data_IF_764612311459
#
_entry.id   IF_764612311459
#
_cell.length_a   1.000
_cell.length_b   1.000
_cell.length_c   1.000
_cell.angle_alpha   90.00
_cell.angle_beta   90.00
_cell.angle_gamma   90.00
#
_symmetry.space_group_name_H-M   'P 1'
#
loop_
_entity.id
_entity.type
_entity.pdbx_description
1 polymer ?
#
# COMPACT_ATOMS: atom_id res chain seq x y z
N UNK A 1 4.30 10.54 17.73
CA UNK A 1 4.11 10.34 16.09
C UNK A 1 2.58 9.83 15.06
N UNK A 2 2.40 10.48 14.57
CA UNK A 2 1.19 10.21 13.52
C UNK A 2 1.70 10.03 11.85
N UNK A 3 1.16 8.53 11.61
CA UNK A 3 1.57 7.81 10.33
C UNK A 3 0.12 8.30 9.92
N UNK A 4 0.29 8.53 8.59
CA UNK A 4 -0.92 8.97 7.58
C UNK A 4 -1.09 8.35 6.80
N UNK A 5 -1.94 7.32 6.42
CA UNK A 5 -2.31 6.17 5.37
C UNK A 5 -3.47 6.11 4.96
N UNK A 6 -3.50 6.39 3.55
CA UNK A 6 -4.36 6.92 2.29
C UNK A 6 -4.40 4.86 1.92
N UNK A 7 -5.55 4.36 1.79
CA UNK A 7 -6.01 3.26 1.46
C UNK A 7 -6.66 3.20 0.48
N UNK A 8 -6.30 2.45 -0.89
CA UNK A 8 -6.57 2.00 -2.03
C UNK A 8 -6.75 0.83 -2.26
N UNK A 9 -8.65 0.06 -2.46
CA UNK A 9 -9.15 -0.65 -2.79
C UNK A 9 -10.39 -0.54 -2.99
N UNK A 10 -10.90 -1.11 -4.24
CA UNK A 10 -12.50 -1.18 -4.99
C UNK A 10 -13.26 -1.87 -4.17
N UNK A 11 -12.67 -3.19 -3.48
CA UNK A 11 -13.75 -3.61 -2.68
C UNK A 11 -14.03 -2.92 -0.91
N UNK A 12 -15.31 -2.34 -1.06
CA UNK A 12 -15.76 -1.31 -0.17
C UNK A 12 -15.56 -2.42 1.03
N UNK A 13 -16.32 -3.57 1.33
CA UNK A 13 -15.79 -3.89 2.45
C UNK A 13 -15.12 -4.60 2.96
N UNK A 14 -13.83 -4.98 2.07
CA UNK A 14 -12.59 -4.66 2.82
C UNK A 14 -11.45 -3.76 3.09
N UNK A 15 -12.19 -2.80 2.22
CA UNK A 15 -11.34 -1.45 2.67
C UNK A 15 -12.17 -0.94 3.95
N UNK A 16 -13.24 -0.95 4.43
CA UNK A 16 -14.02 -0.27 5.46
C UNK A 16 -12.91 -1.63 6.55
N UNK A 17 -13.10 -2.63 6.35
CA UNK A 17 -12.51 -3.97 7.14
C UNK A 17 -11.00 -2.99 7.67
N UNK A 18 -10.29 -3.00 6.69
CA UNK A 18 -8.53 -2.58 6.81
C UNK A 18 -8.62 -1.50 7.90
N UNK A 19 -9.60 -0.85 7.70
CA UNK A 19 -9.26 1.10 8.09
C UNK A 19 -10.18 0.93 9.71
N UNK A 20 -11.15 0.11 10.06
CA UNK A 20 -11.63 0.05 11.28
C UNK A 20 -9.94 -0.50 11.87
N UNK A 21 -9.54 -2.12 11.39
CA UNK A 21 -8.10 -2.19 11.93
C UNK A 21 -7.15 -1.43 12.15
N UNK A 22 -7.13 -0.34 11.32
CA UNK A 22 -5.71 0.58 11.31
C UNK A 22 -6.90 1.70 12.28
N UNK A 23 -7.64 2.33 12.58
CA UNK A 23 -7.46 3.29 13.26
C UNK A 23 -7.66 2.65 15.04
N UNK A 24 -7.80 1.73 14.91
CA UNK A 24 -7.63 1.08 16.34
C UNK A 24 -5.85 1.08 16.83
N UNK A 25 -5.51 1.33 16.08
CA UNK A 25 -3.63 1.87 16.53
C UNK A 25 -3.22 3.23 16.52
N UNK A 26 -3.18 3.62 17.83
CA UNK A 26 -3.23 5.05 18.35
C UNK A 26 -2.15 6.06 17.09
N UNK A 27 -1.20 5.53 16.41
CA UNK A 27 0.09 6.04 16.12
C UNK A 27 -1.02 6.53 14.56
N UNK A 28 -1.44 5.46 14.21
CA UNK A 28 -2.08 5.51 12.38
C UNK A 28 -3.18 6.51 12.47
N UNK A 29 -3.44 7.22 10.78
CA UNK A 29 -4.87 7.97 10.70
C UNK A 29 -4.73 8.28 9.85
N UNK A 30 -5.92 7.10 9.34
CA UNK A 30 -5.84 7.05 7.68
C UNK A 30 -6.76 8.24 7.29
N UNK A 31 -6.14 9.13 6.18
CA UNK A 31 -6.53 10.68 5.69
C UNK A 31 -7.48 10.15 4.39
N UNK A 32 -7.34 9.03 4.04
CA UNK A 32 -8.33 8.65 2.78
C UNK A 32 -8.56 7.45 2.36
N UNK A 33 -9.73 7.49 1.72
CA UNK A 33 -9.62 6.28 1.00
C UNK A 33 -9.73 6.22 -0.31
N UNK A 34 -9.63 5.62 -1.66
CA UNK A 34 -9.53 5.61 -2.85
C UNK A 34 -9.86 4.43 -3.49
N UNK A 35 -10.84 4.40 -4.45
CA UNK A 35 -11.15 3.15 -5.01
C UNK A 35 -11.15 2.54 -6.46
N UNK A 36 -10.23 3.48 -6.87
CA UNK A 36 -9.23 2.81 -8.15
C UNK A 36 -8.03 4.54 -8.35
N UNK A 37 -7.20 4.25 -9.20
CA UNK A 37 -6.05 4.90 -8.89
C UNK A 37 -6.29 6.32 -9.26
N UNK A 38 -7.06 6.97 -9.87
CA UNK A 38 -7.26 7.99 -10.35
C UNK A 38 -7.11 8.74 -8.69
N UNK A 39 -8.43 8.26 -7.76
CA UNK A 39 -8.75 8.70 -7.09
C UNK A 39 -7.01 8.37 -5.74
N UNK A 40 -6.57 7.65 -6.18
CA UNK A 40 -5.44 7.65 -5.41
C UNK A 40 -4.57 8.79 -5.50
N UNK A 41 -4.23 9.26 -6.66
CA UNK A 41 -3.59 10.08 -6.81
C UNK A 41 -3.90 11.20 -6.68
N UNK A 42 -5.11 11.84 -6.79
CA UNK A 42 -5.79 13.01 -6.61
C UNK A 42 -5.44 12.92 -4.80
N UNK A 43 -5.72 12.27 -4.08
CA UNK A 43 -6.03 12.25 -2.56
C UNK A 43 -4.20 12.26 -2.42
N UNK A 44 -3.28 12.08 -2.58
CA UNK A 44 -2.07 11.79 -2.05
C UNK A 44 -1.25 13.07 -2.82
N UNK A 45 -2.31 14.10 -3.89
CA UNK A 45 -1.71 15.27 -4.08
C UNK A 45 -2.29 16.26 -3.14
N UNK A 46 -3.60 15.87 -2.99
CA UNK A 46 -4.69 17.04 -1.61
C UNK A 46 -4.44 16.52 -0.32
N UNK A 47 -3.46 15.49 0.37
CA UNK A 47 -3.22 15.34 1.57
C UNK A 47 -1.75 15.02 2.29
N UNK A 48 -1.66 15.05 3.53
CA UNK A 48 -0.48 14.47 3.70
C UNK A 48 -0.34 13.29 4.13
N UNK A 49 -0.11 12.28 2.72
CA UNK A 49 0.22 11.35 3.23
C UNK A 49 1.35 10.47 3.35
N UNK A 50 1.95 9.71 4.24
CA UNK A 50 3.23 8.93 4.74
C UNK A 50 3.12 7.88 3.87
N UNK A 51 1.87 6.74 4.07
CA UNK A 51 1.86 5.65 3.45
C UNK A 51 0.92 5.26 2.57
N UNK A 52 0.79 4.95 1.58
CA UNK A 52 0.01 4.59 0.48
C UNK A 52 -0.27 3.13 0.78
N UNK A 53 -1.30 2.12 1.25
CA UNK A 53 -1.64 0.67 0.95
C UNK A 53 -2.68 0.68 -0.19
N UNK A 54 -1.91 0.14 -1.07
CA UNK A 54 -2.28 0.32 -2.53
C UNK A 54 -2.36 -1.01 -3.41
N UNK A 55 -4.49 -1.28 -3.68
CA UNK A 55 -4.20 -2.67 -4.57
C UNK A 55 -3.66 -2.79 -5.96
N UNK A 56 -3.75 -3.89 -6.32
CA UNK A 56 -3.37 -3.91 -7.86
C UNK A 56 -4.60 -4.03 -8.69
N UNK A 57 -5.25 -4.84 -8.10
CA UNK A 57 -7.01 -4.75 -8.80
C UNK A 57 -7.62 -3.55 -8.53
N UNK A 58 -8.04 -2.75 -9.52
CA UNK A 58 -8.45 -1.51 -8.88
C UNK A 58 -9.09 -1.43 -10.77
N UNK A 59 -10.63 -0.89 -10.85
CA UNK A 59 -10.92 -0.23 -12.14
C UNK A 59 -10.53 0.80 -12.58
N UNK A 60 -10.70 1.13 -13.68
CA UNK A 60 -10.27 2.90 -14.34
C UNK A 60 -8.70 2.70 -14.39
N UNK A 61 -7.76 2.68 -13.36
CA UNK A 61 -6.50 2.28 -13.16
C UNK A 61 -5.89 1.53 -11.88
N UNK A 62 -5.16 0.71 -12.80
CA UNK A 62 -4.85 -0.58 -11.49
C UNK A 62 -3.84 0.25 -10.67
N UNK A 63 -3.66 -0.79 -9.96
CA UNK A 63 -2.50 0.08 -8.42
C UNK A 63 -0.67 0.11 -9.10
N UNK A 64 -0.63 -0.97 -10.03
CA UNK A 64 0.84 -0.84 -10.95
C UNK A 64 0.82 0.44 -11.58
N UNK A 65 -0.44 0.81 -12.02
CA UNK A 65 -0.19 2.29 -12.78
C UNK A 65 0.29 3.14 -12.31
N UNK A 66 -0.93 3.11 -11.03
CA UNK A 66 -0.56 4.25 -10.03
C UNK A 66 0.43 4.32 -9.23
N UNK A 67 0.79 3.12 -8.76
CA UNK A 67 2.25 3.03 -8.22
C UNK A 67 3.46 3.97 -8.91
N UNK A 68 3.57 3.29 -10.39
CA UNK A 68 4.23 4.08 -11.51
C UNK A 68 3.95 5.52 -11.70
N UNK A 69 3.45 6.29 -11.41
CA UNK A 69 3.11 7.73 -11.70
C UNK A 69 3.32 8.24 -10.20
N UNK A 70 3.04 7.64 -8.89
CA UNK A 70 3.56 8.26 -7.59
C UNK A 70 5.03 8.42 -8.26
N UNK A 71 5.79 6.97 -8.67
CA UNK A 71 7.47 7.07 -8.45
C UNK A 71 7.50 8.12 -9.36
N UNK A 72 7.44 8.02 -10.83
CA UNK A 72 7.91 9.01 -11.82
C UNK A 72 7.47 10.69 -11.42
N UNK A 73 6.90 10.98 -10.55
CA UNK A 73 6.55 11.93 -10.30
C UNK A 73 6.71 12.59 -9.03
N UNK A 74 7.73 11.72 -8.35
CA UNK A 74 8.46 11.89 -7.01
C UNK A 74 7.68 12.43 -6.44
N UNK A 75 6.41 11.84 -5.89
CA UNK A 75 5.37 11.82 -4.36
C UNK A 75 5.83 11.90 -3.58
N UNK A 76 6.07 12.79 -2.39
CA UNK A 76 5.97 12.64 -1.00
C UNK A 76 5.23 11.38 -0.47
N UNK A 77 5.36 10.08 -0.29
CA UNK A 77 4.56 8.84 0.10
C UNK A 77 5.47 7.95 -0.54
N UNK A 78 5.48 6.89 0.88
CA UNK A 78 5.74 5.28 0.80
C UNK A 78 4.41 4.39 0.21
N UNK A 79 5.01 3.50 -0.62
CA UNK A 79 3.55 2.57 -1.38
C UNK A 79 4.27 1.28 -0.98
N UNK A 80 3.40 0.99 -0.18
CA UNK A 80 3.18 -0.91 0.40
C UNK A 80 1.76 -1.28 -0.97
N UNK A 81 2.54 -2.49 -1.32
CA UNK A 81 1.31 -3.06 -2.73
C UNK A 81 0.82 -3.96 -1.20
N UNK A 82 -0.63 -3.60 -1.14
CA UNK A 82 -1.39 -4.82 -0.20
C UNK A 82 -2.59 -5.70 -1.02
N UNK A 83 -2.11 -6.82 -1.43
CA UNK A 83 -2.70 -7.42 -2.61
C UNK A 83 -2.63 -8.74 -2.31
N UNK A 84 -3.95 -9.64 -3.34
CA UNK A 84 -3.91 -11.03 -2.90
C UNK A 84 -2.83 -11.73 -4.27
N UNK A 85 -1.94 -11.02 -4.52
CA UNK A 85 -1.22 -11.65 -5.88
C UNK A 85 -0.33 -12.43 -5.41
N UNK A 86 0.31 -13.09 -4.96
CA UNK A 86 1.16 -14.09 -4.38
C UNK A 86 2.10 -14.38 -5.63
N UNK A 87 1.97 -14.28 -6.92
CA UNK A 87 3.18 -14.29 -7.85
C UNK A 87 3.92 -13.73 -8.11
N UNK A 88 5.24 -14.79 -8.07
CA UNK A 88 6.59 -13.74 -8.48
C UNK A 88 6.54 -12.38 -9.11
N UNK A 89 5.99 -12.98 -10.70
CA UNK A 89 6.14 -12.02 -11.51
C UNK A 89 4.97 -10.12 -10.70
N UNK A 90 4.36 -10.01 -10.20
CA UNK A 90 3.82 -9.09 -9.79
C UNK A 90 4.64 -8.36 -8.74
N UNK A 91 5.11 -8.99 -7.48
CA UNK A 91 6.56 -8.71 -6.78
C UNK A 91 7.53 -8.41 -7.76
N UNK A 92 7.64 -8.41 -8.53
CA UNK A 92 9.28 -8.08 -9.25
C UNK A 92 9.01 -7.17 -9.92
N UNK A 93 7.99 -6.92 -10.30
CA UNK A 93 7.65 -5.70 -11.70
C UNK A 93 7.44 -4.62 -10.57
N UNK A 94 6.22 -4.65 -9.64
CA UNK A 94 5.92 -3.52 -8.23
C UNK A 94 7.69 -2.83 -7.55
N UNK A 95 8.47 -3.95 -7.35
CA UNK A 95 9.80 -3.85 -7.30
C UNK A 95 10.71 -3.21 -7.87
N UNK A 96 10.63 -3.40 -9.00
CA UNK A 96 11.05 -2.80 -10.09
C UNK A 96 10.43 -1.32 -10.74
N UNK A 97 9.30 -1.00 -10.25
CA UNK A 97 8.82 0.33 -10.05
C UNK A 97 9.35 1.25 -9.12
N UNK A 98 9.41 0.54 -8.17
CA UNK A 98 10.08 1.14 -6.53
C UNK A 98 9.35 1.40 -5.29
N UNK A 99 8.10 -0.05 -5.51
CA UNK A 99 7.18 0.36 -4.18
C UNK A 99 8.31 -0.07 -2.92
N UNK A 100 7.76 0.52 -1.93
CA UNK A 100 8.97 0.41 -0.78
C UNK A 100 8.02 -0.99 0.01
N UNK A 101 6.89 -1.64 -0.05
CA UNK A 101 6.70 -2.78 0.65
C UNK A 101 5.70 -3.70 -0.25
N UNK A 102 5.71 -4.71 -0.01
CA UNK A 102 4.29 -6.13 -0.73
C UNK A 102 3.91 -6.92 0.16
N UNK A 103 2.56 -6.78 0.45
CA UNK A 103 2.10 -7.68 1.70
C UNK A 103 0.92 -8.34 1.17
N UNK A 104 0.62 -9.16 1.54
CA UNK A 104 -0.52 -10.07 1.07
C UNK A 104 -1.08 -9.98 1.95
N UNK A 105 -2.79 -9.66 1.57
CA UNK A 105 -4.04 -9.48 1.94
C UNK A 105 -4.33 -10.75 2.78
N UNK A 106 -4.41 -12.07 2.76
CA UNK A 106 -4.41 -12.33 3.04
C UNK A 106 -3.62 -13.09 4.40
N UNK A 107 -2.76 -12.71 4.84
CA UNK A 107 -1.43 -13.18 6.26
C UNK A 107 -2.43 -11.76 7.22
N UNK A 108 -2.13 -12.00 8.22
CA UNK A 108 -2.34 -11.35 9.54
C UNK A 108 -2.36 -9.96 9.73
N UNK A 109 -3.29 -9.14 10.73
CA UNK A 109 -3.07 -7.52 10.86
C UNK A 109 -1.29 -6.96 11.32
N UNK A 110 -1.20 -8.16 12.01
CA UNK A 110 0.19 -7.77 12.81
C UNK A 110 1.13 -7.64 11.98
N UNK A 111 1.07 -8.51 11.11
CA UNK A 111 2.02 -7.86 9.92
C UNK A 111 2.44 -7.18 9.26
N UNK A 112 0.38 -6.66 8.64
CA UNK A 112 0.42 -5.73 7.97
C UNK A 112 1.24 -4.04 8.56
N UNK A 113 0.61 -4.02 10.22
CA UNK A 113 0.85 -2.84 11.38
C UNK A 113 2.35 -2.98 11.18
N UNK A 114 3.29 -3.92 11.42
CA UNK A 114 4.60 -4.30 11.60
C UNK A 114 5.37 -3.97 9.91
N UNK A 115 4.78 -4.12 9.04
CA UNK A 115 4.82 -3.67 7.77
C UNK A 115 4.79 -2.25 7.21
N UNK A 116 3.87 -1.18 8.16
CA UNK A 116 3.93 0.10 8.42
C UNK A 116 4.84 0.50 8.86
N UNK A 117 5.07 0.27 10.07
CA UNK A 117 6.49 1.19 11.03
C UNK A 117 7.47 0.80 10.18
N UNK A 118 7.81 -0.44 9.49
CA UNK A 118 8.86 -0.97 8.91
C UNK A 118 9.57 0.50 7.67
N UNK A 119 8.30 0.61 7.07
CA UNK A 119 7.98 1.17 5.63
C UNK A 119 8.55 2.85 5.99
N UNK A 120 7.36 2.81 6.99
CA UNK A 120 8.00 4.43 7.32
C UNK A 120 8.90 4.87 8.15
N UNK A 121 9.40 3.93 8.56
CA UNK A 121 11.36 4.13 9.01
C UNK A 121 12.08 4.21 8.05
N UNK A 122 12.00 3.82 6.52
CA UNK A 122 12.90 3.96 5.51
C UNK A 122 13.31 2.77 5.06
N UNK A 123 12.74 0.95 5.65
CA UNK A 123 12.61 -0.08 4.92
C UNK A 123 12.43 -0.22 3.81
N UNK A 124 12.69 -1.51 3.64
CA UNK A 124 11.58 -2.25 2.23
C UNK A 124 10.97 -3.77 3.16
N UNK A 125 9.90 -3.66 2.85
CA UNK A 125 9.06 -4.91 3.82
C UNK A 125 8.77 -5.93 2.42
N UNK A 126 8.85 -6.85 2.32
CA UNK A 126 8.73 -8.12 1.60
C UNK A 126 8.08 -9.22 2.20
N UNK A 127 6.78 -9.38 2.19
CA UNK A 127 5.87 -10.56 2.81
C UNK A 127 7.14 -11.67 2.69
N UNK A 128 7.11 -12.11 4.40
CA UNK A 128 8.42 -13.63 4.40
C UNK A 128 8.25 -14.67 3.56
N UNK A 129 6.80 -15.06 2.74
CA UNK A 129 6.50 -16.43 2.28
C UNK A 129 7.30 -16.35 0.73
N UNK A 130 7.34 -14.58 0.54
CA UNK A 130 7.75 -14.71 -0.89
C UNK A 130 9.26 -14.23 -1.24
N UNK A 131 10.25 -13.88 -0.16
CA UNK A 131 11.30 -13.82 -0.13
C UNK A 131 12.31 -15.12 -0.88
N UNK A 132 11.80 -16.52 -0.43
CA UNK A 132 12.22 -16.91 -1.02
C UNK A 132 12.25 -16.79 -2.51
N UNK A 133 11.02 -16.49 -3.11
CA UNK A 133 11.27 -16.36 -4.61
C UNK A 133 12.04 -15.33 -5.35
N UNK A 134 13.29 -14.82 -4.63
CA UNK A 134 13.22 -13.37 -5.17
C UNK A 134 14.92 -14.07 -5.49
N UNK A 135 15.44 -15.15 -5.05
CA UNK A 135 16.57 -16.06 -4.73
C UNK A 135 16.33 -17.10 -6.12
#
# INVERSE_FOLDING_TARGET
MAVNILLADDHRMVREGIRCLLENVPEFNVVGEAADGYECISLVNKTKTNIVLLDIDMPNMNGIDALRIIKEQKMLCKVIMLTRHNEIDYLMKTLEIGCDGYKLKESSFDTLKRAIFKVYSGNKYIEPNMMPLLN
#
